data_IF_117897350980
#
_entry.id   IF_117897350980
#
_cell.length_a   1.000
_cell.length_b   1.000
_cell.length_c   1.000
_cell.angle_alpha   90.00
_cell.angle_beta   90.00
_cell.angle_gamma   90.00
#
_symmetry.space_group_name_H-M   'P 1'
#
loop_
_entity.id
_entity.type
_entity.pdbx_description
1 polymer ?
#
# COMPACT_ATOMS: atom_id res chain seq x y z
N UNK A 1 6.77 1.04 -14.44
CA UNK A 1 5.17 0.63 -14.73
C UNK A 1 4.58 1.83 -13.21
N UNK A 2 4.83 1.36 -12.40
CA UNK A 2 3.77 1.63 -10.80
C UNK A 2 4.16 3.17 -10.77
N UNK A 3 5.12 4.05 -11.36
CA UNK A 3 5.30 5.61 -11.19
C UNK A 3 4.53 6.14 -12.05
N UNK A 4 4.33 5.57 -13.38
CA UNK A 4 3.52 6.07 -14.40
C UNK A 4 1.90 6.46 -14.06
N UNK A 5 1.77 5.11 -13.71
CA UNK A 5 0.32 4.35 -13.04
C UNK A 5 -0.05 5.88 -11.79
N UNK A 6 0.90 6.17 -10.95
CA UNK A 6 0.52 6.70 -9.89
C UNK A 6 0.72 8.23 -10.56
N UNK A 7 1.20 9.14 -11.39
CA UNK A 7 1.75 9.85 -11.66
C UNK A 7 0.08 10.26 -12.67
N UNK A 8 -0.04 8.92 -13.49
CA UNK A 8 -1.21 9.41 -14.05
C UNK A 8 -2.65 9.42 -13.42
N UNK A 9 -2.66 8.64 -12.66
CA UNK A 9 -3.59 8.88 -11.64
C UNK A 9 -3.97 10.05 -10.73
N UNK A 10 -2.62 10.83 -10.17
CA UNK A 10 -2.53 12.14 -9.85
C UNK A 10 -2.82 12.96 -10.75
N UNK A 11 -2.64 12.98 -11.53
CA UNK A 11 -2.59 14.38 -12.80
C UNK A 11 -4.27 13.86 -13.42
N UNK A 12 -4.63 13.02 -13.51
CA UNK A 12 -5.96 12.72 -13.91
C UNK A 12 -7.08 13.49 -13.15
N UNK A 13 -6.98 12.93 -11.64
CA UNK A 13 -7.82 13.11 -10.72
C UNK A 13 -7.59 14.95 -10.18
N UNK A 14 -6.65 15.41 -10.24
CA UNK A 14 -6.43 16.70 -10.18
C UNK A 14 -6.95 17.18 -11.33
N UNK A 15 -6.81 17.00 -12.82
CA UNK A 15 -7.73 17.57 -13.51
C UNK A 15 -8.95 17.48 -13.18
N UNK A 16 -9.40 16.24 -13.32
CA UNK A 16 -11.19 15.99 -13.15
C UNK A 16 -11.76 17.22 -11.52
N UNK A 17 -11.21 17.15 -10.63
CA UNK A 17 -11.28 18.04 -9.95
C UNK A 17 -11.27 19.35 -10.05
N UNK A 18 -10.17 19.86 -10.34
CA UNK A 18 -10.30 21.11 -11.17
C UNK A 18 -11.11 21.73 -12.18
N UNK A 19 -11.50 20.89 -13.18
CA UNK A 19 -12.36 20.90 -14.00
C UNK A 19 -13.73 20.74 -13.65
N UNK A 20 -13.98 20.02 -12.75
CA UNK A 20 -15.47 19.79 -11.82
C UNK A 20 -15.50 20.95 -10.43
N UNK A 21 -14.68 21.54 -10.51
CA UNK A 21 -14.18 22.37 -9.29
C UNK A 21 -14.80 21.70 -7.65
N UNK A 22 -14.78 20.64 -7.39
CA UNK A 22 -14.68 19.17 -6.59
C UNK A 22 -13.75 20.15 -5.52
N UNK A 23 -14.30 19.98 -4.21
CA UNK A 23 -13.22 20.24 -2.74
C UNK A 23 -12.37 18.65 -2.79
N UNK A 24 -10.99 19.60 -2.39
CA UNK A 24 -10.16 18.08 -3.03
C UNK A 24 -10.01 17.04 -1.59
N UNK A 25 -10.32 18.03 -0.41
CA UNK A 25 -10.72 16.61 0.94
C UNK A 25 -11.57 15.62 0.45
N UNK A 26 -12.72 15.75 0.31
CA UNK A 26 -14.08 15.11 0.31
C UNK A 26 -13.82 14.18 -0.96
N UNK A 27 -13.31 14.65 -1.53
CA UNK A 27 -12.36 13.86 -3.19
C UNK A 27 -11.59 12.96 -2.73
N UNK A 28 -10.66 12.86 -2.05
CA UNK A 28 -9.76 11.88 -1.56
C UNK A 28 -9.75 11.64 -0.61
N UNK A 29 -10.83 11.81 0.38
CA UNK A 29 -11.42 10.91 1.12
C UNK A 29 -12.39 9.65 0.26
N UNK A 30 -13.14 10.06 -0.90
CA UNK A 30 -13.95 9.27 -1.61
C UNK A 30 -12.83 8.08 -1.92
N UNK A 31 -11.70 8.92 -2.62
CA UNK A 31 -11.09 7.76 -3.26
C UNK A 31 -9.73 6.67 -2.49
N UNK A 32 -9.91 7.20 -1.13
CA UNK A 32 -9.01 6.15 -0.29
C UNK A 32 -9.56 4.66 -0.03
N UNK A 33 -10.81 4.85 -0.14
CA UNK A 33 -11.56 2.85 0.10
C UNK A 33 -11.07 2.67 -1.01
N UNK A 34 -11.44 3.31 -2.15
CA UNK A 34 -11.32 2.63 -3.57
C UNK A 34 -9.68 2.31 -3.99
N UNK A 35 -8.57 3.15 -3.03
CA UNK A 35 -7.40 2.81 -3.51
C UNK A 35 -6.93 1.64 -2.94
N UNK A 36 -7.28 1.31 -1.28
CA UNK A 36 -7.40 0.32 -0.63
C UNK A 36 -7.92 -1.13 -1.09
N UNK A 37 -8.98 -1.00 -1.77
CA UNK A 37 -9.70 -2.41 -2.36
C UNK A 37 -8.47 -2.17 -3.89
N UNK A 38 -8.33 -1.20 -4.22
CA UNK A 38 -7.62 -1.76 -5.55
C UNK A 38 -5.93 -2.06 -5.14
N UNK A 39 -5.72 -2.09 -3.89
CA UNK A 39 -4.22 -2.66 -3.81
C UNK A 39 -4.54 -3.75 -3.37
N UNK A 40 -5.48 -4.11 -2.59
CA UNK A 40 -5.67 -5.70 -2.05
C UNK A 40 -6.11 -6.75 -3.63
N UNK A 41 -6.95 -6.00 -4.49
CA UNK A 41 -6.69 -6.87 -5.82
C UNK A 41 -5.78 -6.81 -6.49
N UNK A 42 -4.97 -5.63 -6.46
CA UNK A 42 -3.58 -5.76 -7.11
C UNK A 42 -2.23 -6.88 -6.83
N UNK A 43 -2.12 -6.65 -5.63
CA UNK A 43 -1.49 -8.04 -4.78
C UNK A 43 -1.93 -9.27 -4.36
N UNK A 44 -3.17 -9.93 -4.96
CA UNK A 44 -3.30 -10.77 -5.44
C UNK A 44 -3.36 -11.20 -6.79
N UNK A 45 -3.16 -10.50 -7.55
CA UNK A 45 -2.64 -10.34 -9.08
C UNK A 45 -1.30 -10.64 -8.98
N UNK A 46 -0.25 -10.17 -8.15
CA UNK A 46 0.90 -10.29 -7.73
C UNK A 46 1.07 -11.95 -6.95
N UNK A 47 0.33 -12.29 -6.15
CA UNK A 47 0.37 -14.03 -5.71
C UNK A 47 0.05 -14.53 -7.37
N UNK A 48 -1.20 -14.63 -8.05
CA UNK A 48 -1.19 -15.28 -9.42
C UNK A 48 0.03 -15.39 -10.11
N UNK A 49 0.93 -14.25 -10.28
CA UNK A 49 2.03 -13.97 -11.23
C UNK A 49 3.05 -14.58 -10.31
N UNK A 50 3.24 -15.06 -9.39
CA UNK A 50 4.38 -15.04 -8.58
C UNK A 50 5.49 -14.41 -8.52
N UNK A 51 5.31 -12.79 -8.49
CA UNK A 51 6.52 -11.59 -8.42
C UNK A 51 5.53 -10.86 -7.27
N UNK A 52 7.17 -10.23 -6.83
CA UNK A 52 6.95 -9.69 -5.20
C UNK A 52 7.50 -10.61 -4.09
N UNK A 53 7.50 -11.53 -4.42
CA UNK A 53 7.55 -12.68 -2.67
C UNK A 53 8.83 -12.19 -2.15
N UNK A 54 8.37 -12.81 -0.84
CA UNK A 54 9.30 -12.56 0.38
C UNK A 54 10.59 -13.62 0.38
N UNK A 55 11.38 -13.85 1.72
CA UNK A 55 12.29 -14.42 1.86
C UNK A 55 11.85 -16.29 2.09
N UNK A 56 13.01 -16.76 2.22
CA UNK A 56 13.22 -17.98 2.21
C UNK A 56 12.66 -18.53 3.38
N UNK A 57 11.35 -19.21 4.18
CA UNK A 57 10.91 -19.78 4.90
C UNK A 57 10.15 -20.80 5.34
N UNK A 58 10.44 -21.60 6.62
CA UNK A 58 10.54 -22.76 7.10
C UNK A 58 8.64 -23.31 7.65
N UNK A 59 8.26 -22.39 7.19
CA UNK A 59 6.69 -21.95 8.75
C UNK A 59 6.10 -22.33 7.29
N UNK A 60 4.51 -23.14 8.01
CA UNK A 60 3.80 -23.84 7.99
C UNK A 60 2.85 -23.66 6.41
N UNK A 61 2.65 -22.23 6.89
CA UNK A 61 2.07 -21.01 5.84
C UNK A 61 2.74 -20.50 4.64
N UNK A 62 3.84 -21.08 4.37
CA UNK A 62 5.30 -20.66 3.31
C UNK A 62 4.51 -21.78 1.88
N UNK A 63 4.86 -20.50 1.23
CA UNK A 63 4.06 -20.61 -0.10
C UNK A 63 5.45 -21.29 -1.24
N UNK A 64 5.22 -22.60 -1.79
CA UNK A 64 6.11 -22.92 -2.97
C UNK A 64 5.30 -22.31 -4.35
N UNK A 65 5.69 -21.46 -5.07
CA UNK A 65 5.42 -21.24 -6.45
C UNK A 65 6.01 -21.99 -7.40
N UNK A 66 5.07 -21.81 -8.42
CA UNK A 66 5.05 -23.22 -9.53
C UNK A 66 6.99 -22.75 -10.29
N UNK A 67 6.83 -23.76 -10.97
CA UNK A 67 8.62 -23.79 -11.57
C UNK A 67 8.69 -22.72 -12.59
N UNK A 68 7.55 -22.30 -13.93
CA UNK A 68 7.46 -21.39 -14.46
C UNK A 68 7.75 -19.78 -13.51
N UNK A 69 7.40 -19.32 -12.25
CA UNK A 69 7.36 -18.60 -11.77
C UNK A 69 8.60 -17.71 -11.47
N UNK A 70 8.87 -16.13 -11.74
CA UNK A 70 9.69 -15.45 -11.52
C UNK A 70 10.49 -15.94 -9.98
N UNK A 71 9.46 -16.72 -8.96
CA UNK A 71 9.83 -16.63 -7.89
C UNK A 71 11.15 -17.78 -7.49
N UNK A 72 10.75 -19.00 -8.37
CA UNK A 72 11.32 -20.28 -8.81
C UNK A 72 12.75 -20.25 -9.07
N UNK A 73 12.14 -19.23 -9.88
CA UNK A 73 13.47 -19.00 -10.94
C UNK A 73 14.64 -18.53 -10.43
N UNK A 74 14.86 -17.61 -9.19
CA UNK A 74 15.75 -16.64 -8.58
C UNK A 74 16.25 -17.65 -7.49
N UNK A 75 14.86 -18.18 -6.61
CA UNK A 75 14.77 -19.22 -5.44
C UNK A 75 15.17 -20.14 -4.87
N UNK A 76 14.83 -20.97 -6.36
CA UNK A 76 14.66 -22.20 -6.89
C UNK A 76 13.32 -22.83 -5.98
N UNK A 77 13.21 -24.26 -5.85
CA UNK A 77 11.69 -24.79 -5.35
C UNK A 77 11.44 -24.96 -3.50
N UNK A 78 11.74 -23.39 -3.10
CA UNK A 78 12.16 -23.35 -1.96
C UNK A 78 10.70 -22.80 -0.87
N UNK A 79 10.34 -23.11 0.13
CA UNK A 79 8.52 -22.49 0.24
C UNK A 79 9.08 -20.52 0.87
N UNK A 80 8.32 -19.65 0.93
CA UNK A 80 8.65 -18.32 0.56
C UNK A 80 7.60 -17.70 1.42
N UNK A 81 7.97 -16.37 2.37
CA UNK A 81 6.97 -16.15 2.74
C UNK A 81 5.85 -14.92 1.80
N UNK A 82 4.70 -15.81 1.75
CA UNK A 82 3.35 -15.13 0.66
C UNK A 82 3.52 -13.53 1.11
N UNK A 83 4.26 -13.10 1.14
CA UNK A 83 3.84 -10.91 1.40
C UNK A 83 2.93 -10.55 0.38
N UNK A 84 2.57 -11.28 -0.22
CA UNK A 84 1.91 -10.49 -1.50
C UNK A 84 0.34 -10.83 -0.61
N UNK A 85 0.42 -12.21 -0.42
CA UNK A 85 -1.09 -11.93 0.71
C UNK A 85 -1.07 -11.35 2.21
N UNK A 86 -0.12 -11.25 2.68
CA UNK A 86 0.00 -10.04 4.06
C UNK A 86 -0.07 -8.86 3.41
N UNK A 87 0.52 -8.17 2.14
CA UNK A 87 -0.21 -7.09 1.90
C UNK A 87 -1.76 -6.98 1.09
N UNK A 88 -2.42 -8.24 0.89
CA UNK A 88 -3.41 -8.17 0.36
C UNK A 88 -4.61 -8.27 1.74
N UNK A 89 -4.11 -8.71 2.83
CA UNK A 89 -4.72 -8.71 3.83
C UNK A 89 -5.02 -7.28 4.66
N UNK A 90 -3.79 -7.15 4.87
CA UNK A 90 -3.75 -5.44 5.22
C UNK A 90 -4.30 -4.62 4.68
N UNK A 91 -4.19 -4.74 2.97
CA UNK A 91 -4.99 -3.59 2.13
C UNK A 91 -6.68 -4.08 2.23
N UNK A 92 -7.28 -5.19 2.48
CA UNK A 92 -8.40 -5.12 3.00
C UNK A 92 -8.79 -5.24 4.27
N UNK A 93 -8.12 -5.23 4.86
CA UNK A 93 -8.66 -4.48 6.37
C UNK A 93 -8.34 -3.03 6.56
N UNK A 94 -7.70 -2.46 6.19
CA UNK A 94 -7.50 -1.26 5.73
C UNK A 94 -8.67 -0.82 4.78
N UNK A 95 -9.31 -1.07 3.74
CA UNK A 95 -10.62 -0.89 3.24
C UNK A 95 -11.42 -1.20 4.22
N UNK A 96 -12.08 -2.58 4.68
CA UNK A 96 -13.05 -2.58 5.59
C UNK A 96 -13.21 -1.26 6.62
N UNK A 97 -11.82 -1.10 7.59
CA UNK A 97 -11.99 -0.03 7.84
C UNK A 97 -12.28 1.23 7.91
N UNK A 98 -12.24 1.77 6.87
CA UNK A 98 -12.09 2.81 6.25
C UNK A 98 -14.14 3.00 6.07
N UNK A 99 -14.37 1.86 4.94
CA UNK A 99 -15.59 1.91 4.88
C UNK A 99 -16.35 2.19 6.58
N UNK A 100 -15.93 1.26 7.51
CA UNK A 100 -16.67 1.48 8.98
C UNK A 100 -16.56 2.85 9.12
N UNK A 101 -15.33 3.62 8.87
CA UNK A 101 -15.23 5.25 9.46
C UNK A 101 -15.68 5.72 8.81
N UNK A 102 -16.30 5.60 7.36
CA UNK A 102 -17.30 6.62 6.36
C UNK A 102 -18.33 6.23 7.02
N UNK A 103 -19.27 5.53 7.70
CA UNK A 103 -20.49 5.36 8.35
C UNK A 103 -20.75 6.04 9.02
N UNK A 104 -19.35 6.58 10.17
CA UNK A 104 -19.96 7.40 11.15
C UNK A 104 -19.68 9.34 10.66
N UNK A 105 -20.21 9.48 9.31
CA UNK A 105 -19.87 10.48 8.61
C UNK A 105 -18.64 11.70 8.78
N UNK A 106 -17.34 11.32 8.91
CA UNK A 106 -16.06 11.49 9.32
C UNK A 106 -15.98 12.74 8.77
N UNK A 107 -14.91 14.07 9.28
CA UNK A 107 -14.97 15.20 8.73
C UNK A 107 -13.42 14.95 7.47
N UNK A 108 -13.79 15.62 7.00
CA UNK A 108 -13.05 16.15 5.39
C UNK A 108 -11.22 16.18 5.55
N UNK A 109 -11.06 14.55 5.60
CA UNK A 109 -9.32 14.62 5.32
C UNK A 109 -9.33 13.47 6.34
N UNK A 110 -10.65 12.77 6.97
CA UNK A 110 -9.86 11.94 7.96
C UNK A 110 -9.14 10.48 7.24
N UNK A 111 -9.93 9.97 6.34
CA UNK A 111 -10.13 9.06 5.78
C UNK A 111 -9.07 8.63 5.33
N UNK A 112 -8.54 9.74 3.98
CA UNK A 112 -7.16 9.99 3.19
C UNK A 112 -6.13 9.65 4.58
N UNK A 113 -5.89 10.48 5.70
CA UNK A 113 -5.02 10.76 6.51
C UNK A 113 -4.88 9.20 7.19
N UNK A 114 -6.05 8.57 7.41
CA UNK A 114 -6.03 6.95 7.70
C UNK A 114 -5.29 6.22 7.09
N UNK A 115 -5.69 6.04 5.56
CA UNK A 115 -5.38 5.42 4.91
C UNK A 115 -4.06 5.68 4.50
N UNK A 116 -3.38 6.82 4.76
CA UNK A 116 -1.90 6.90 4.18
C UNK A 116 -0.87 6.70 5.78
N UNK A 117 -1.42 6.71 6.79
CA UNK A 117 -0.83 6.12 8.16
C UNK A 117 -0.71 4.46 8.15
N UNK A 118 -2.35 3.84 7.89
CA UNK A 118 -2.09 2.37 8.17
C UNK A 118 -1.56 1.37 7.11
N UNK A 119 -1.75 2.32 5.22
CA UNK A 119 -0.79 2.37 4.96
C UNK A 119 0.99 1.93 4.73
N UNK A 120 1.28 2.88 5.39
CA UNK A 120 2.40 3.41 6.09
C UNK A 120 3.26 2.27 6.70
N UNK A 121 2.29 2.07 7.49
CA UNK A 121 2.78 0.74 8.70
C UNK A 121 2.16 -0.76 7.88
N UNK A 122 1.15 -0.87 7.52
CA UNK A 122 1.32 -2.03 6.51
C UNK A 122 1.78 -2.16 6.23
N UNK A 123 2.93 -1.42 4.94
CA UNK A 123 4.00 -1.14 4.44
C UNK A 123 5.28 -1.37 5.39
N UNK A 124 5.40 -1.03 5.72
CA UNK A 124 6.94 -1.12 6.55
C UNK A 124 6.54 -2.74 7.54
N UNK A 125 5.71 -3.19 7.82
CA UNK A 125 5.52 -4.51 8.43
C UNK A 125 5.63 -5.81 7.33
N UNK A 126 5.13 -5.38 6.09
CA UNK A 126 5.71 -6.64 5.42
C UNK A 126 6.95 -6.44 4.56
N UNK A 127 7.68 -5.28 4.92
CA UNK A 127 8.94 -5.36 4.12
C UNK A 127 10.28 -6.06 4.95
N UNK A 128 9.46 -6.28 6.29
CA UNK A 128 10.75 -7.29 7.04
C UNK A 128 10.80 -8.27 6.38
N UNK A 129 9.39 -9.20 6.19
CA UNK A 129 9.22 -10.66 5.52
C UNK A 129 9.77 -10.40 3.71
N UNK A 130 9.91 -8.57 3.27
CA UNK A 130 10.00 -9.26 1.78
C UNK A 130 11.34 -9.63 0.99
N UNK A 131 11.51 -9.98 0.12
CA UNK A 131 13.00 -10.17 -0.40
C UNK A 131 13.28 -8.92 -1.42
N UNK A 132 14.80 -8.57 -1.24
CA UNK A 132 14.93 -7.80 -2.08
C UNK A 132 16.37 -7.92 -2.46
N UNK A 133 16.92 -7.96 -4.14
CA UNK A 133 18.31 -7.88 -4.50
C UNK A 133 18.72 -6.72 -4.18
N UNK A 134 20.18 -7.37 -3.71
CA UNK A 134 20.88 -6.41 -3.09
C UNK A 134 21.35 -5.18 -4.29
N UNK A 135 20.85 -5.09 -5.08
CA UNK A 135 21.31 -3.74 -6.53
C UNK A 135 19.68 -2.55 -5.78
N UNK A 136 18.68 -3.11 -5.10
CA UNK A 136 18.01 -2.18 -4.11
C UNK A 136 18.09 -1.22 -3.11
N UNK A 137 19.33 -1.56 -2.49
CA UNK A 137 19.55 -0.56 -1.16
C UNK A 137 20.25 0.68 -1.66
N UNK A 138 19.72 1.12 -0.76
CA UNK A 138 20.38 3.15 -0.73
C UNK A 138 21.35 2.65 0.23
N UNK A 139 22.47 3.41 0.63
CA UNK A 139 22.98 3.17 1.52
C UNK A 139 23.32 1.74 2.45
N UNK A 140 23.37 0.64 2.16
CA UNK A 140 23.45 -0.90 2.37
C UNK A 140 22.79 -0.86 3.65
N UNK A 141 21.84 -0.49 4.44
CA UNK A 141 21.39 -0.37 5.35
C UNK A 141 19.47 -0.25 5.54
N UNK A 142 19.27 1.14 5.05
CA UNK A 142 17.82 1.47 4.68
C UNK A 142 17.00 1.34 3.42
N UNK A 143 16.11 0.26 3.18
CA UNK A 143 15.16 0.04 1.99
C UNK A 143 14.86 1.53 1.68
N UNK A 144 15.23 1.88 0.43
CA UNK A 144 14.13 2.98 -0.22
C UNK A 144 12.61 2.66 0.12
N UNK A 145 11.86 1.22 0.16
CA UNK A 145 10.62 1.68 0.79
C UNK A 145 10.30 1.49 2.06
N UNK A 146 11.57 1.34 3.02
CA UNK A 146 11.02 1.79 4.22
C UNK A 146 11.09 3.45 4.51
N UNK A 147 11.93 4.38 4.16
CA UNK A 147 12.00 5.32 3.91
C UNK A 147 10.69 6.13 3.06
N UNK A 148 9.45 5.43 2.21
CA UNK A 148 8.79 5.88 1.25
C UNK A 148 7.81 5.84 2.42
N UNK A 149 7.69 4.39 3.20
CA UNK A 149 6.29 4.33 4.36
C UNK A 149 6.24 5.13 5.58
N UNK A 150 7.92 5.66 6.07
CA UNK A 150 7.69 6.50 7.16
C UNK A 150 7.41 7.69 6.46
N UNK A 151 7.36 8.30 5.52
CA UNK A 151 6.86 9.62 4.60
C UNK A 151 5.06 9.49 4.18
N UNK A 152 5.00 8.69 3.92
CA UNK A 152 3.51 7.76 3.71
C UNK A 152 3.03 8.21 5.47
N UNK A 153 3.80 7.73 6.74
CA UNK A 153 2.80 7.66 7.74
C UNK A 153 3.25 9.11 8.39
N UNK A 154 3.93 9.92 8.03
CA UNK A 154 4.31 11.66 8.79
C UNK A 154 3.23 12.19 7.69
N UNK A 155 3.04 11.86 6.77
CA UNK A 155 1.82 12.45 5.74
C UNK A 155 0.68 12.26 6.31
N UNK A 156 0.62 11.45 6.49
CA UNK A 156 -1.05 11.07 7.06
C UNK A 156 -1.40 11.62 8.24
N UNK A 157 -0.03 11.94 9.29
CA UNK A 157 -0.57 12.02 10.73
C UNK A 157 -0.39 13.36 10.37
N UNK A 158 0.15 14.66 9.85
CA UNK A 158 0.22 15.59 9.76
C UNK A 158 -1.38 16.07 8.75
N UNK A 159 -1.88 15.07 8.05
CA UNK A 159 -3.31 15.60 7.46
C UNK A 159 -4.35 15.70 8.94
N UNK A 160 -4.09 14.75 9.60
CA UNK A 160 -5.00 14.39 10.61
C UNK A 160 -4.70 15.52 11.59
N UNK A 161 -3.15 15.93 11.97
CA UNK A 161 -3.32 17.03 12.70
C UNK A 161 -3.74 18.35 12.19
N UNK A 162 -3.49 18.96 10.78
CA UNK A 162 -3.65 19.88 10.59
C UNK A 162 -5.85 20.40 10.16
N UNK A 163 -5.91 18.84 9.60
CA UNK A 163 -7.85 18.87 9.64
C UNK A 163 -8.20 18.60 11.34
N UNK A 164 -8.08 17.89 12.32
CA UNK A 164 -8.90 18.13 13.40
C UNK A 164 -8.37 19.63 13.99
N UNK A 165 -7.46 20.36 13.70
CA UNK A 165 -7.03 21.90 14.02
C UNK A 165 -7.67 22.61 13.49
N UNK A 166 -8.19 22.53 11.96
CA UNK A 166 -9.11 22.93 11.33
C UNK A 166 -10.82 23.57 11.46
N UNK A 167 -10.91 22.42 12.99
CA UNK A 167 -12.45 22.20 12.91
C UNK A 167 -12.75 22.34 14.68
N UNK A 168 -11.46 22.46 15.50
CA UNK A 168 -12.12 23.41 16.63
C UNK A 168 -11.83 24.97 16.59
#
# INVERSE_FOLDING_TARGET
ILLGGVLGAVLAGSLYAWRKRLPYWPLADSIAPALAFGLFLGRIGCFLNGCCYGKTCNLPWGVKFPPESAATYIMGHQALHPTQLYSSGYALLIFALLIWLEQSKPHDGLLSGVFLMLYGVARFSVDFFRYYESQMFLFGRLDLNQLISIMLFCAGGLILYVRNRAQQ
#
